data_IF_919907295489
#
_entry.id   IF_919907295489
#
_cell.length_a   1.000
_cell.length_b   1.000
_cell.length_c   1.000
_cell.angle_alpha   90.00
_cell.angle_beta   90.00
_cell.angle_gamma   90.00
#
_symmetry.space_group_name_H-M   'P 1'
#
loop_
_entity.id
_entity.type
_entity.pdbx_description
1 polymer ?
#
# COMPACT_ATOMS: atom_id res chain seq x y z
N UNK A 1 -5.33 5.61 -7.87
CA UNK A 1 -5.39 7.20 -9.12
C UNK A 1 -4.16 7.63 -8.72
N UNK A 2 -3.48 7.23 -9.77
CA UNK A 2 -2.29 7.41 -10.11
C UNK A 2 -2.13 9.02 -10.62
N UNK A 3 -1.68 10.07 -10.41
CA UNK A 3 -1.74 11.43 -10.73
C UNK A 3 -0.21 11.68 -12.06
N UNK A 4 -0.52 11.58 -12.64
CA UNK A 4 0.80 11.55 -13.77
C UNK A 4 1.23 13.55 -13.22
N UNK A 5 2.27 13.62 -13.74
CA UNK A 5 3.23 14.69 -13.63
C UNK A 5 2.36 16.03 -14.00
N UNK A 6 1.34 15.81 -15.12
CA UNK A 6 0.39 16.67 -15.55
C UNK A 6 -0.82 16.81 -15.08
N UNK A 7 -0.60 16.47 -13.71
CA UNK A 7 -2.17 16.40 -13.10
C UNK A 7 -3.47 16.57 -13.74
N UNK A 8 -2.92 15.30 -14.69
CA UNK A 8 -4.33 14.89 -15.14
C UNK A 8 -4.60 13.33 -14.21
N UNK A 9 -5.74 12.87 -13.98
CA UNK A 9 -5.89 12.11 -13.22
C UNK A 9 -6.00 10.87 -14.47
N UNK A 10 -4.96 9.72 -14.78
CA UNK A 10 -5.20 8.89 -15.34
C UNK A 10 -6.73 8.33 -15.46
N UNK A 11 -7.58 8.18 -15.85
CA UNK A 11 -8.85 7.74 -16.01
C UNK A 11 -8.52 6.25 -15.63
N UNK A 12 -9.25 5.73 -14.70
CA UNK A 12 -8.92 3.90 -15.09
C UNK A 12 -9.71 3.83 -16.35
N UNK A 13 -9.28 2.56 -16.53
CA UNK A 13 -10.39 2.11 -17.81
C UNK A 13 -12.16 1.71 -17.14
N UNK A 14 -12.73 2.83 -17.91
CA UNK A 14 -14.01 2.40 -17.94
C UNK A 14 -15.03 1.00 -17.31
N UNK A 15 -14.08 0.06 -18.09
CA UNK A 15 -14.74 -1.37 -18.02
C UNK A 15 -14.27 -1.81 -16.75
N UNK A 16 -13.23 -1.28 -15.67
CA UNK A 16 -13.11 -1.31 -14.61
C UNK A 16 -14.42 -0.94 -13.62
N UNK A 17 -15.05 -0.55 -14.06
CA UNK A 17 -16.33 0.36 -13.27
C UNK A 17 -17.36 0.44 -13.70
N UNK A 18 -17.79 0.01 -15.06
CA UNK A 18 -19.19 -0.10 -15.50
C UNK A 18 -20.05 -0.99 -15.25
N UNK A 19 -21.08 -1.43 -15.37
CA UNK A 19 -22.04 -2.79 -15.02
C UNK A 19 -21.97 -3.42 -16.42
N UNK A 20 -21.20 -3.43 -17.38
CA UNK A 20 -21.33 -4.28 -18.58
C UNK A 20 -20.41 -5.47 -18.59
N UNK A 21 -20.43 -6.39 -18.65
CA UNK A 21 -19.58 -7.69 -18.01
C UNK A 21 -18.82 -8.03 -19.79
N UNK A 22 -19.58 -7.26 -21.30
CA UNK A 22 -18.77 -7.48 -21.99
C UNK A 22 -17.43 -6.33 -22.56
N UNK A 23 -17.67 -6.28 -21.89
CA UNK A 23 -16.01 -4.68 -21.56
C UNK A 23 -14.71 -5.53 -20.71
N UNK A 24 -15.42 -6.20 -19.74
CA UNK A 24 -14.38 -7.23 -19.67
C UNK A 24 -13.73 -8.38 -20.78
N UNK A 25 -14.36 -8.41 -21.50
CA UNK A 25 -13.63 -9.57 -22.26
C UNK A 25 -12.40 -8.50 -23.35
N UNK A 26 -12.40 -7.83 -23.15
CA UNK A 26 -11.20 -6.70 -23.46
C UNK A 26 -10.16 -6.40 -22.93
N UNK A 27 -10.17 -7.19 -21.75
CA UNK A 27 -9.38 -7.18 -20.72
C UNK A 27 -8.97 -8.35 -20.93
N UNK A 28 -9.80 -9.22 -20.53
CA UNK A 28 -9.86 -11.26 -20.51
C UNK A 28 -8.39 -11.42 -21.87
N UNK A 29 -9.19 -10.90 -22.62
CA UNK A 29 -8.83 -11.33 -24.49
C UNK A 29 -7.44 -10.18 -24.81
N UNK A 30 -7.22 -9.43 -23.93
CA UNK A 30 -5.76 -8.76 -24.46
C UNK A 30 -4.79 -9.13 -24.29
N UNK A 31 -3.76 -9.16 -25.56
CA UNK A 31 -2.58 -9.78 -25.47
C UNK A 31 -1.72 -10.25 -24.59
N UNK A 32 -1.77 -9.21 -23.80
CA UNK A 32 -0.99 -8.94 -22.24
C UNK A 32 -1.35 -9.98 -21.85
N UNK A 33 -2.42 -9.53 -20.96
CA UNK A 33 -3.20 -10.98 -20.38
C UNK A 33 -2.93 -12.41 -20.57
N UNK A 34 -3.25 -12.72 -21.91
CA UNK A 34 -3.04 -13.82 -22.36
C UNK A 34 -1.48 -14.15 -22.37
N UNK A 35 -0.86 -13.50 -23.14
CA UNK A 35 0.60 -13.60 -22.51
C UNK A 35 0.98 -14.19 -21.43
N UNK A 36 0.75 -13.33 -20.17
CA UNK A 36 1.18 -13.49 -18.83
C UNK A 36 -0.08 -14.62 -18.59
N UNK A 37 -0.93 -15.10 -18.37
CA UNK A 37 -1.63 -16.21 -18.07
C UNK A 37 -0.77 -17.09 -18.68
N UNK A 38 -0.85 -17.51 -20.18
CA UNK A 38 -0.17 -18.59 -20.47
C UNK A 38 1.40 -18.54 -19.98
N UNK A 39 2.09 -17.78 -19.64
CA UNK A 39 3.52 -17.82 -18.82
C UNK A 39 3.13 -18.16 -17.64
N UNK A 40 2.24 -18.05 -16.92
CA UNK A 40 2.32 -18.56 -15.39
C UNK A 40 1.55 -19.26 -16.10
N UNK A 41 0.90 -20.24 -16.61
CA UNK A 41 0.21 -21.95 -16.81
C UNK A 41 1.28 -23.03 -16.91
N UNK A 42 2.20 -22.01 -18.04
CA UNK A 42 3.44 -22.84 -18.63
C UNK A 42 4.52 -23.08 -17.53
N UNK A 43 4.94 -21.93 -16.77
CA UNK A 43 5.69 -22.06 -15.59
C UNK A 43 5.19 -23.29 -14.42
N UNK A 44 4.01 -22.73 -13.61
CA UNK A 44 3.85 -24.09 -12.89
C UNK A 44 3.22 -25.47 -13.76
N UNK A 45 3.14 -25.46 -14.82
CA UNK A 45 3.35 -27.06 -15.43
C UNK A 45 4.75 -27.62 -15.21
N UNK A 46 5.63 -26.65 -15.65
CA UNK A 46 7.44 -27.11 -15.97
C UNK A 46 8.02 -27.00 -14.96
N UNK A 47 7.35 -26.39 -13.68
CA UNK A 47 8.49 -26.55 -12.34
C UNK A 47 8.03 -27.25 -11.10
N UNK A 48 7.47 -28.30 -11.99
CA UNK A 48 6.45 -29.69 -10.54
C UNK A 48 5.75 -29.27 -10.04
N UNK A 49 4.72 -28.05 -10.35
CA UNK A 49 3.80 -27.51 -9.27
C UNK A 49 2.81 -28.23 -8.39
N UNK A 50 3.29 -27.83 -7.02
CA UNK A 50 2.32 -28.09 -6.28
C UNK A 50 1.87 -26.46 -5.73
N UNK A 51 2.07 -25.44 -6.10
CA UNK A 51 2.23 -23.93 -5.61
C UNK A 51 0.75 -23.24 -6.20
N UNK A 52 0.39 -22.95 -4.65
CA UNK A 52 -1.46 -23.13 -5.14
C UNK A 52 -0.67 -21.03 -5.82
N UNK A 53 -1.78 -19.88 -6.38
CA UNK A 53 -1.72 -18.77 -6.88
C UNK A 53 -1.18 -18.06 -5.53
N UNK A 54 -1.30 -18.29 -4.33
CA UNK A 54 -1.05 -17.52 -3.50
C UNK A 54 0.00 -18.03 -2.87
N UNK A 55 1.40 -18.78 -3.36
CA UNK A 55 2.96 -18.93 -3.47
C UNK A 55 3.37 -18.31 -4.32
N UNK A 56 2.58 -18.00 -5.41
CA UNK A 56 3.45 -17.30 -6.36
C UNK A 56 3.19 -15.92 -6.53
N UNK A 57 2.65 -15.07 -5.38
CA UNK A 57 3.03 -14.08 -4.99
C UNK A 57 3.34 -13.09 -3.45
N UNK A 58 3.71 -14.28 -2.98
CA UNK A 58 5.04 -14.54 -1.90
C UNK A 58 6.05 -14.32 -2.76
N UNK A 59 6.80 -12.98 -2.51
CA UNK A 59 7.90 -12.07 -2.48
C UNK A 59 8.90 -13.41 -1.50
N UNK A 60 9.44 -14.91 -1.60
CA UNK A 60 9.74 -15.34 -0.73
C UNK A 60 11.34 -15.52 -0.96
N UNK A 61 12.16 -14.67 -0.68
CA UNK A 61 13.64 -14.83 -1.11
C UNK A 61 14.18 -14.29 0.68
N UNK A 62 15.15 -14.73 1.27
CA UNK A 62 15.58 -14.01 2.21
C UNK A 62 16.65 -13.13 1.70
N UNK A 63 16.92 -13.16 0.50
CA UNK A 63 17.79 -12.11 -0.43
C UNK A 63 17.19 -10.73 -0.50
N UNK A 64 15.74 -10.56 -0.43
CA UNK A 64 14.97 -9.26 -0.50
C UNK A 64 15.25 -8.79 0.69
N UNK A 65 14.68 -9.67 1.83
CA UNK A 65 14.00 -8.98 2.66
C UNK A 65 15.82 -8.53 3.83
N UNK A 66 16.30 -7.76 4.05
CA UNK A 66 17.22 -7.60 4.70
C UNK A 66 18.07 -5.58 5.34
N UNK A 67 18.94 -5.80 6.09
CA UNK A 67 18.62 -4.70 6.08
C UNK A 67 20.05 -3.70 5.01
N UNK A 68 21.09 -4.78 4.53
CA UNK A 68 21.42 -4.48 2.90
C UNK A 68 20.71 -3.52 1.97
N UNK A 69 19.98 -4.89 1.21
CA UNK A 69 19.05 -4.82 0.50
C UNK A 69 18.17 -3.04 0.73
N UNK A 70 17.70 -3.16 2.01
CA UNK A 70 16.76 -1.66 2.51
C UNK A 70 17.58 -0.42 1.82
N UNK A 71 18.80 -0.43 2.55
CA UNK A 71 19.89 0.37 2.73
C UNK A 71 20.34 0.87 1.35
N UNK A 72 20.76 -0.16 0.53
CA UNK A 72 21.24 0.11 -1.01
C UNK A 72 19.54 0.46 -1.92
N UNK A 73 18.87 0.57 -1.24
CA UNK A 73 17.48 0.70 -2.04
C UNK A 73 16.95 2.08 -1.64
N UNK A 74 17.75 2.70 -0.55
CA UNK A 74 17.19 4.03 -0.18
C UNK A 74 18.15 5.17 -0.36
N UNK A 75 17.69 5.66 -1.63
CA UNK A 75 18.55 6.93 -1.77
C UNK A 75 17.83 8.12 -0.87
N UNK A 76 19.06 8.40 0.01
CA UNK A 76 19.08 9.72 1.34
C UNK A 76 18.42 10.73 0.90
N UNK A 77 17.44 11.44 0.98
CA UNK A 77 17.48 13.29 0.27
C UNK A 77 18.37 14.26 0.85
N UNK A 78 18.82 15.38 0.43
CA UNK A 78 18.97 16.28 0.67
C UNK A 78 17.66 16.62 1.76
N UNK A 79 18.31 17.70 2.49
CA UNK A 79 17.03 18.34 4.02
C UNK A 79 16.65 19.25 3.31
N UNK A 80 15.24 19.54 3.36
CA UNK A 80 14.49 20.61 2.33
C UNK A 80 14.02 21.39 3.73
N UNK A 81 13.28 22.61 3.47
CA UNK A 81 12.83 23.31 4.15
C UNK A 81 11.52 22.26 4.66
N UNK A 82 10.34 22.89 5.96
CA UNK A 82 9.41 22.51 6.34
C UNK A 82 8.26 23.28 5.36
N UNK A 83 7.51 21.59 5.00
CA UNK A 83 6.23 21.85 4.31
C UNK A 83 5.59 22.19 4.85
N UNK A 84 4.03 23.02 4.42
CA UNK A 84 2.68 23.43 4.56
C UNK A 84 1.96 22.16 5.12
N UNK A 85 1.06 22.21 6.35
CA UNK A 85 0.52 21.18 6.67
C UNK A 85 -0.74 21.13 6.03
N UNK A 86 -1.17 21.93 5.57
CA UNK A 86 -2.88 22.58 4.96
C UNK A 86 -3.03 21.36 3.88
N UNK A 87 -2.01 21.38 3.07
CA UNK A 87 -2.54 20.39 1.58
C UNK A 87 -2.26 19.11 1.86
N UNK A 88 -1.44 18.51 2.90
CA UNK A 88 -1.84 16.95 3.33
C UNK A 88 -3.20 16.64 3.94
N UNK A 89 -3.48 17.86 4.62
CA UNK A 89 -4.63 17.64 5.47
C UNK A 89 -5.95 17.43 4.38
N UNK A 90 -6.08 19.23 3.52
CA UNK A 90 -6.91 18.83 2.40
C UNK A 90 -7.00 17.30 1.90
N UNK A 91 -5.58 16.69 1.42
CA UNK A 91 -5.69 15.55 0.42
C UNK A 91 -6.18 14.29 1.41
N UNK A 92 -5.58 14.41 2.64
CA UNK A 92 -6.09 13.39 3.97
C UNK A 92 -7.92 13.22 3.53
N UNK A 93 -8.84 14.19 3.67
CA UNK A 93 -10.32 14.43 3.78
C UNK A 93 -10.61 13.96 2.52
N UNK A 94 -10.25 14.40 1.49
CA UNK A 94 -10.70 14.48 0.17
C UNK A 94 -10.87 12.50 -0.10
N UNK A 95 -9.10 11.81 0.15
CA UNK A 95 -9.08 10.77 0.16
C UNK A 95 -10.60 9.95 1.08
N UNK A 96 -10.25 10.28 2.42
CA UNK A 96 -11.14 9.68 3.31
C UNK A 96 -12.89 9.85 2.93
N UNK A 97 -13.16 10.71 2.26
CA UNK A 97 -14.74 10.77 1.97
C UNK A 97 -15.10 9.56 1.14
N UNK A 98 -13.80 8.93 0.34
CA UNK A 98 -14.15 7.89 -0.41
C UNK A 98 -14.41 6.30 0.59
N UNK A 99 -13.64 6.53 1.27
CA UNK A 99 -13.64 5.19 2.17
C UNK A 99 -14.48 5.47 3.62
N UNK A 100 -14.81 6.35 3.78
CA UNK A 100 -16.53 6.84 4.83
C UNK A 100 -17.55 6.75 3.56
N UNK A 101 -17.30 7.37 2.88
CA UNK A 101 -18.62 6.29 2.05
C UNK A 101 -19.13 5.18 2.29
N UNK A 102 -17.95 4.27 1.70
CA UNK A 102 -17.93 2.85 1.68
C UNK A 102 -18.51 2.14 3.25
N UNK A 103 -17.43 2.78 3.81
CA UNK A 103 -18.26 2.48 5.48
C UNK A 103 -19.71 2.69 5.85
N UNK A 104 -20.06 4.48 5.61
CA UNK A 104 -21.26 4.45 5.82
C UNK A 104 -22.35 3.59 5.00
N UNK A 105 -21.88 3.05 3.58
CA UNK A 105 -22.60 2.37 2.87
C UNK A 105 -22.86 0.71 3.56
N UNK A 106 -22.21 0.38 4.36
CA UNK A 106 -21.87 -0.95 4.80
C UNK A 106 -21.87 -0.89 6.34
N UNK A 107 -23.01 -0.81 7.04
CA UNK A 107 -22.95 -0.68 8.17
C UNK A 107 -23.11 -1.96 8.49
N UNK A 108 -22.99 -3.45 8.33
CA UNK A 108 -23.31 -3.94 9.05
C UNK A 108 -21.97 -5.28 8.46
N UNK A 109 -20.86 -4.49 8.01
CA UNK A 109 -19.26 -4.70 7.92
C UNK A 109 -18.22 -4.12 8.72
N UNK A 110 -17.84 -5.11 9.05
CA UNK A 110 -16.54 -4.33 9.94
C UNK A 110 -15.09 -4.37 8.97
N UNK A 111 -14.74 -2.95 9.35
CA UNK A 111 -13.78 -2.22 8.84
C UNK A 111 -12.38 -2.57 9.41
N UNK A 112 -11.36 -3.81 9.33
CA UNK A 112 -9.99 -3.44 9.99
C UNK A 112 -9.39 -2.45 9.05
N UNK A 113 -8.94 -1.34 9.35
CA UNK A 113 -7.77 -0.25 8.91
C UNK A 113 -6.84 -0.54 9.49
N UNK A 114 -5.65 -0.07 8.81
CA UNK A 114 -4.23 -0.12 9.63
C UNK A 114 -3.20 0.91 8.59
N UNK A 115 -2.25 1.99 9.54
CA UNK A 115 -1.23 2.27 8.60
C UNK A 115 -0.51 1.56 8.89
N UNK A 116 0.17 1.46 8.01
CA UNK A 116 1.61 0.80 7.47
C UNK A 116 2.53 0.86 8.00
N UNK A 117 3.25 -0.17 8.53
CA UNK A 117 4.63 -0.08 9.58
C UNK A 117 5.88 0.12 8.31
N UNK A 118 5.72 0.96 7.99
CA UNK A 118 6.70 1.87 7.05
C UNK A 118 7.95 1.41 7.83
N UNK A 119 9.21 1.63 7.10
CA UNK A 119 10.67 1.21 7.82
C UNK A 119 10.89 2.58 8.76
N UNK A 120 12.16 2.63 9.73
CA UNK A 120 12.88 3.84 10.03
C UNK A 120 13.20 4.83 8.71
N UNK A 121 13.48 3.82 7.53
CA UNK A 121 13.93 4.90 6.60
C UNK A 121 12.86 5.28 5.86
N UNK A 122 11.78 5.60 5.42
CA UNK A 122 10.50 6.21 5.43
C UNK A 122 10.76 7.47 6.32
N UNK A 123 10.80 6.97 7.44
CA UNK A 123 10.57 8.40 8.67
C UNK A 123 11.65 8.88 8.53
N UNK A 124 12.94 8.82 8.10
CA UNK A 124 13.93 9.71 7.95
C UNK A 124 13.95 10.54 6.47
N UNK A 125 13.21 9.90 5.52
CA UNK A 125 12.99 10.67 4.41
C UNK A 125 12.01 11.62 4.62
N UNK A 126 11.13 11.31 5.01
CA UNK A 126 9.63 12.52 5.64
C UNK A 126 10.74 13.49 6.64
N UNK A 127 11.10 13.20 7.22
CA UNK A 127 12.07 13.91 8.22
C UNK A 127 12.92 14.84 6.92
N UNK A 128 13.24 14.29 6.53
CA UNK A 128 14.60 15.24 5.30
C UNK A 128 13.63 16.14 4.55
N UNK A 129 12.78 15.82 4.42
CA UNK A 129 11.83 16.51 2.76
C UNK A 129 10.94 17.29 3.74
N UNK A 130 10.99 17.29 5.18
CA UNK A 130 10.34 18.46 5.99
C UNK A 130 8.56 18.06 5.91
N UNK A 131 8.43 17.19 5.35
CA UNK A 131 7.29 16.56 5.53
C UNK A 131 6.47 15.91 7.02
N UNK A 132 7.20 15.89 8.19
CA UNK A 132 7.04 15.27 9.11
C UNK A 132 5.81 15.86 9.86
N UNK A 133 5.84 17.11 10.01
CA UNK A 133 4.25 17.42 10.83
C UNK A 133 3.29 17.65 9.92
N UNK A 134 3.15 17.44 8.67
CA UNK A 134 2.10 17.35 7.88
C UNK A 134 1.75 16.16 7.67
N UNK A 135 2.99 14.90 7.73
CA UNK A 135 2.27 13.73 7.58
C UNK A 135 1.88 13.12 8.97
N UNK A 136 2.31 13.51 10.12
CA UNK A 136 1.02 13.34 11.09
C UNK A 136 0.20 13.91 11.18
N UNK A 137 -0.09 15.30 10.98
CA UNK A 137 -1.58 15.94 10.83
C UNK A 137 -2.54 15.35 10.37
N UNK A 138 -1.92 14.94 8.76
CA UNK A 138 -2.88 13.89 7.49
C UNK A 138 -3.03 12.61 8.78
N UNK A 139 -2.36 11.97 9.47
CA UNK A 139 -2.78 10.77 10.16
C UNK A 139 -3.65 10.68 10.95
N UNK A 140 -3.48 11.89 12.18
CA UNK A 140 -4.63 12.26 12.84
C UNK A 140 -5.58 12.64 12.45
N UNK A 141 -6.25 13.47 11.30
CA UNK A 141 -7.31 13.59 10.34
C UNK A 141 -7.52 12.69 10.18
N UNK A 142 -6.73 11.09 9.50
CA UNK A 142 -7.09 10.01 9.56
C UNK A 142 -7.81 9.41 10.77
N UNK A 143 -7.23 9.56 11.29
CA UNK A 143 -7.72 8.93 13.04
C UNK A 143 -9.60 9.15 13.39
N UNK A 144 -8.79 11.03 13.62
CA UNK A 144 -10.64 11.84 14.15
C UNK A 144 -11.06 10.77 13.31
N UNK A 145 -11.22 10.99 12.08
CA UNK A 145 -12.40 10.85 11.01
C UNK A 145 -12.90 9.17 10.79
N UNK A 146 -11.60 8.49 10.93
CA UNK A 146 -12.25 7.16 10.85
C UNK A 146 -12.87 6.37 12.41
N UNK A 147 -12.20 7.03 12.94
CA UNK A 147 -12.72 6.35 14.86
C UNK A 147 -14.15 7.21 15.14
N UNK A 148 -14.68 8.29 14.35
CA UNK A 148 -15.72 8.31 14.41
C UNK A 148 -17.28 7.21 13.73
N UNK A 149 -16.99 6.37 13.27
CA UNK A 149 -17.20 4.92 13.21
C UNK A 149 -17.35 4.11 14.20
N UNK A 150 -18.96 3.10 14.45
CA UNK A 150 -19.11 2.50 15.12
C UNK A 150 -18.12 0.94 14.63
N UNK A 151 -18.51 0.36 13.61
CA UNK A 151 -17.81 -0.57 12.87
C UNK A 151 -16.45 -0.25 12.13
N UNK A 152 -15.86 0.18 11.98
CA UNK A 152 -13.73 0.48 12.16
C UNK A 152 -13.59 0.52 13.61
N UNK A 153 -12.54 -0.29 13.17
CA UNK A 153 -11.30 -0.66 13.90
C UNK A 153 -9.89 -0.30 13.46
N UNK A 154 -9.07 0.40 13.95
CA UNK A 154 -8.22 0.99 13.81
C UNK A 154 -6.99 0.96 14.61
N UNK A 155 -5.76 -0.08 13.72
CA UNK A 155 -4.48 -0.38 13.84
C UNK A 155 -3.26 0.58 13.76
N UNK A 156 -2.18 0.46 14.52
CA UNK A 156 -1.53 1.26 14.04
C UNK A 156 0.07 0.68 14.52
N UNK A 157 0.28 -0.49 13.71
CA UNK A 157 1.69 -1.01 13.30
C UNK A 157 3.06 -0.53 13.59
N UNK A 158 2.76 0.85 13.17
CA UNK A 158 4.11 1.55 12.49
C UNK A 158 4.41 1.96 14.14
N UNK A 159 3.79 2.21 14.76
CA UNK A 159 4.23 2.11 16.83
C UNK A 159 4.96 1.31 17.18
N UNK A 160 5.08 -0.03 16.61
CA UNK A 160 6.04 -1.42 16.58
C UNK A 160 7.24 -1.07 16.23
N UNK A 161 8.42 -0.56 17.49
CA UNK A 161 9.35 -0.12 17.15
C UNK A 161 10.34 -1.64 16.95
N UNK A 162 9.83 -2.68 17.43
CA UNK A 162 10.84 -3.69 16.83
C UNK A 162 10.21 -4.32 15.16
N UNK A 163 9.43 -3.69 14.90
CA UNK A 163 9.00 -4.06 13.39
C UNK A 163 9.71 -2.72 12.51
N UNK A 164 9.55 -1.71 13.03
CA UNK A 164 9.79 -0.56 11.98
C UNK A 164 11.56 -0.41 12.14
N UNK A 165 12.13 -0.57 13.22
CA UNK A 165 13.66 0.13 13.60
C UNK A 165 14.52 -1.39 12.83
N UNK A 166 13.93 -2.33 12.50
CA UNK A 166 14.29 -4.00 12.24
C UNK A 166 14.48 -3.92 10.23
N UNK A 167 15.18 -3.61 9.86
CA UNK A 167 15.64 -3.35 8.70
C UNK A 167 15.81 -4.62 8.05
N UNK A 168 15.90 -5.70 8.28
CA UNK A 168 15.92 -7.11 8.08
C UNK A 168 14.49 -7.71 8.00
N UNK A 169 13.40 -6.86 7.95
CA UNK A 169 11.89 -6.82 7.51
C UNK A 169 11.84 -6.34 6.86
N UNK A 170 12.73 -5.63 5.71
CA UNK A 170 11.93 -4.77 4.57
C UNK A 170 12.77 -5.00 3.24
N UNK A 171 12.86 -4.48 2.19
CA UNK A 171 14.06 -4.79 1.01
C UNK A 171 13.93 -3.28 0.48
N UNK A 172 13.29 -2.22 1.00
CA UNK A 172 13.12 -1.19 0.64
C UNK A 172 12.51 0.07 1.89
N UNK A 173 12.60 1.50 1.98
CA UNK A 173 11.95 2.30 3.07
C UNK A 173 10.58 2.04 3.02
N UNK A 174 9.71 0.94 2.24
CA UNK A 174 8.46 0.83 2.33
C UNK A 174 7.84 -0.49 2.42
N UNK A 175 8.46 -1.20 1.78
CA UNK A 175 8.19 -2.47 1.28
C UNK A 175 8.91 -3.45 2.43
N UNK A 176 7.72 -4.69 3.39
CA UNK A 176 8.10 -5.16 4.37
C UNK A 176 7.89 -6.83 4.33
N UNK A 177 8.45 -7.44 4.41
CA UNK A 177 8.29 -9.27 4.08
C UNK A 177 7.01 -9.78 4.62
N UNK A 178 6.43 -10.87 4.23
CA UNK A 178 5.11 -11.54 3.89
C UNK A 178 4.90 -11.84 5.80
N UNK A 179 6.00 -12.00 6.78
CA UNK A 179 6.26 -12.59 7.94
C UNK A 179 5.97 -10.98 9.01
N UNK A 180 6.20 -9.88 8.48
CA UNK A 180 5.40 -8.57 8.97
C UNK A 180 4.17 -8.39 8.25
N UNK A 181 3.76 -9.27 7.59
CA UNK A 181 2.39 -9.13 6.96
C UNK A 181 1.67 -9.59 7.93
N UNK A 182 2.19 -11.32 7.97
CA UNK A 182 0.99 -12.19 9.47
C UNK A 182 0.98 -11.51 10.57
N UNK A 183 2.42 -10.73 11.00
CA UNK A 183 2.52 -10.20 12.23
C UNK A 183 1.47 -8.88 12.59
N UNK A 184 0.44 -8.64 11.27
CA UNK A 184 0.69 -7.36 11.54
C UNK A 184 -1.31 -7.87 11.47
N UNK A 185 -1.80 -8.65 10.94
CA UNK A 185 -2.82 -9.67 10.37
C UNK A 185 -2.91 -10.35 11.91
N UNK A 186 -2.06 -10.95 12.91
CA UNK A 186 -2.19 -11.62 13.92
C UNK A 186 -2.58 -10.95 15.16
N UNK A 187 -2.81 -9.44 15.05
CA UNK A 187 -3.10 -8.62 16.11
C UNK A 187 -3.99 -8.09 15.60
#
# INVERSE_FOLDING_TARGET
LTRDESGVTSAMPDYLYNKNPFDDAQYLLNKDTLYYSGFVLMSNKSWGGGETLDEGFTWDGDIWWNHMTALDNYDRPDIQPTQPVEPYVENAKANLQVVTGWISQHPDTEFDIFFPPYSILFWDKTERLGEMDAVFAAMSTACETLLAYDNVQLYAPLLDGELVLNLDNYCDYVHHSNEVCQRVLDK
#
